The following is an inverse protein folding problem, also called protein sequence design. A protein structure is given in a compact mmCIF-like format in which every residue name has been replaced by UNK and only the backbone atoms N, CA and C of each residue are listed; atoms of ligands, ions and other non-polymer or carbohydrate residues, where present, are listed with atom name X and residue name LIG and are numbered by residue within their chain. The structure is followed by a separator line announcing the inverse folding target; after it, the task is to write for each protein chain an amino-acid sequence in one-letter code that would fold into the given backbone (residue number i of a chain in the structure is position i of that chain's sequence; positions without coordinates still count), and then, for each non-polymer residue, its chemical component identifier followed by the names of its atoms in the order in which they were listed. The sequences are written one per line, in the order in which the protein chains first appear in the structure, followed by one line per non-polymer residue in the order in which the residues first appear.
data_IF_952542660489
#
_entry.id   IF_952542660489
#
_cell.length_a   1.000
_cell.length_b   1.000
_cell.length_c   1.000
_cell.angle_alpha   90.00
_cell.angle_beta   90.00
_cell.angle_gamma   90.00
#
_symmetry.space_group_name_H-M   'P 1'
#
loop_
_entity.id
_entity.type
_entity.pdbx_description
1 polymer ?
#
# COMPACT_ATOMS: atom_id res chain seq x y z
N UNK A 1 -24.48 -9.36 -17.03
CA UNK A 1 -24.31 -8.04 -17.39
C UNK A 1 -23.36 -8.03 -18.29
N UNK A 2 -23.98 -7.24 -19.86
CA UNK A 2 -22.43 -7.50 -20.50
C UNK A 2 -21.52 -5.98 -19.94
N UNK A 3 -20.89 -6.84 -19.66
CA UNK A 3 -19.72 -5.77 -19.56
C UNK A 3 -19.08 -5.37 -20.51
N UNK A 4 -18.57 -3.98 -21.18
CA UNK A 4 -18.64 -3.38 -21.97
C UNK A 4 -16.80 -3.20 -22.17
N UNK A 5 -15.98 -3.65 -23.40
CA UNK A 5 -14.57 -3.61 -23.13
C UNK A 5 -14.05 -2.04 -23.12
N UNK A 6 -13.26 -1.40 -22.27
CA UNK A 6 -13.00 -0.27 -22.21
C UNK A 6 -11.58 -0.19 -22.64
N UNK A 7 -10.88 1.17 -22.98
CA UNK A 7 -9.71 1.78 -23.48
C UNK A 7 -9.23 2.46 -22.65
N UNK A 8 -8.35 2.51 -21.70
CA UNK A 8 -7.50 3.44 -20.73
C UNK A 8 -6.22 3.70 -21.31
N UNK A 9 -6.05 4.55 -22.02
CA UNK A 9 -4.85 4.53 -23.27
C UNK A 9 -4.30 3.55 -24.04
N UNK A 10 -3.25 2.55 -23.89
CA UNK A 10 -2.93 1.35 -24.65
C UNK A 10 -3.51 -0.47 -23.97
N UNK A 11 -3.86 0.54 -21.88
CA UNK A 11 -4.83 -0.99 -21.87
C UNK A 11 -6.22 -1.22 -21.86
N UNK A 12 -6.34 -2.67 -22.58
CA UNK A 12 -7.58 -2.95 -22.94
C UNK A 12 -8.24 -3.72 -21.66
N UNK A 13 -9.23 -3.56 -21.27
CA UNK A 13 -9.77 -4.31 -20.03
C UNK A 13 -11.32 -4.12 -20.26
N UNK A 14 -12.20 -5.21 -19.30
CA UNK A 14 -13.50 -4.92 -19.71
C UNK A 14 -13.85 -4.88 -17.62
N UNK A 15 -15.19 -4.07 -17.91
CA UNK A 15 -15.89 -3.54 -16.99
C UNK A 15 -16.86 -4.10 -16.46
N UNK A 16 -17.26 -4.85 -14.74
CA UNK A 16 -17.80 -5.47 -14.11
C UNK A 16 -19.06 -4.56 -13.51
N UNK A 17 -19.01 -5.29 -12.38
CA UNK A 17 -20.15 -4.83 -11.50
C UNK A 17 -19.27 -3.47 -11.05
N UNK A 18 -20.66 -2.20 -10.39
CA UNK A 18 -20.00 -1.25 -9.66
C UNK A 18 -19.61 -1.73 -8.38
N UNK A 19 -18.93 -1.72 -7.35
CA UNK A 19 -18.60 -2.05 -6.41
C UNK A 19 -19.38 -0.77 -5.21
N UNK A 20 -19.38 -1.22 -3.88
CA UNK A 20 -20.19 0.13 -3.00
C UNK A 20 -19.20 1.12 -2.54
N UNK A 21 -18.20 1.20 -3.43
CA UNK A 21 -17.55 2.64 -2.96
C UNK A 21 -17.45 3.16 -4.77
N UNK A 22 -17.59 2.98 -5.14
CA UNK A 22 -18.19 3.48 -7.01
C UNK A 22 -16.91 3.07 -7.71
N UNK A 23 -15.97 2.20 -7.47
CA UNK A 23 -14.94 1.57 -8.05
C UNK A 23 -15.53 0.57 -9.40
N UNK A 24 -14.95 0.56 -10.38
CA UNK A 24 -15.59 -0.27 -11.41
C UNK A 24 -14.77 -1.94 -11.01
N UNK A 25 -15.18 -2.91 -11.30
CA UNK A 25 -14.75 -4.17 -11.30
C UNK A 25 -14.02 -3.92 -12.45
N UNK A 26 -12.25 -4.64 -12.47
CA UNK A 26 -11.99 -4.63 -14.01
C UNK A 26 -11.24 -6.06 -14.08
N UNK A 27 -11.66 -6.34 -15.22
CA UNK A 27 -11.07 -8.02 -16.19
C UNK A 27 -10.02 -7.52 -16.83
N UNK A 28 -9.36 -8.45 -17.34
CA UNK A 28 -8.69 -8.94 -18.57
C UNK A 28 -9.64 -9.76 -19.12
N UNK A 29 -10.29 -9.72 -19.41
CA UNK A 29 -11.29 -10.33 -19.83
C UNK A 29 -13.11 -10.62 -20.35
N UNK A 30 -13.73 -10.79 -21.47
CA UNK A 30 -14.94 -10.33 -21.45
C UNK A 30 -15.69 -11.35 -20.54
N UNK A 31 -14.81 -12.69 -20.59
CA UNK A 31 -15.51 -13.58 -19.75
C UNK A 31 -16.75 -14.71 -20.30
N UNK A 32 -16.84 -14.77 -21.89
CA UNK A 32 -17.64 -14.56 -23.01
C UNK A 32 -17.19 -16.44 -23.28
N UNK A 33 -16.14 -16.78 -23.00
CA UNK A 33 -15.74 -18.58 -23.35
C UNK A 33 -16.31 -18.98 -21.86
N UNK A 34 -17.45 -19.83 -22.05
CA UNK A 34 -17.97 -21.23 -21.31
C UNK A 34 -16.47 -21.71 -20.29
N UNK A 35 -16.63 -21.99 -18.86
CA UNK A 35 -15.97 -22.26 -18.15
C UNK A 35 -15.83 -24.03 -18.57
N UNK A 36 -14.28 -24.33 -18.87
CA UNK A 36 -14.02 -26.00 -19.11
C UNK A 36 -14.18 -26.84 -18.04
N UNK A 37 -14.60 -27.53 -17.76
CA UNK A 37 -14.41 -28.77 -16.25
C UNK A 37 -13.69 -29.82 -16.98
N UNK A 38 -12.50 -29.88 -15.89
CA UNK A 38 -11.45 -31.03 -16.56
C UNK A 38 -11.49 -31.80 -15.44
N UNK A 39 -12.47 -32.19 -14.73
CA UNK A 39 -12.06 -32.49 -13.50
C UNK A 39 -11.88 -34.29 -13.58
N UNK A 40 -12.16 -34.71 -14.66
CA UNK A 40 -12.71 -36.29 -15.23
C UNK A 40 -11.09 -36.23 -16.29
N UNK A 41 -10.30 -35.23 -16.42
CA UNK A 41 -9.23 -35.49 -17.10
C UNK A 41 -7.78 -35.80 -16.80
N UNK A 42 -7.55 -35.45 -15.54
CA UNK A 42 -6.38 -36.30 -14.93
C UNK A 42 -6.25 -36.77 -13.36
N UNK A 43 -5.86 -37.78 -12.95
CA UNK A 43 -5.61 -38.70 -11.98
C UNK A 43 -5.53 -37.28 -10.86
N UNK A 44 -6.33 -37.79 -9.62
CA UNK A 44 -6.52 -35.97 -8.85
C UNK A 44 -5.21 -36.76 -7.77
N UNK A 45 -4.34 -36.43 -7.19
CA UNK A 45 -3.84 -36.68 -5.84
C UNK A 45 -5.23 -36.23 -4.86
N UNK A 46 -4.79 -37.13 -3.77
CA UNK A 46 -5.74 -36.97 -2.31
C UNK A 46 -5.66 -35.49 -1.84
N UNK A 47 -4.55 -34.79 -2.12
CA UNK A 47 -4.88 -33.01 -1.69
C UNK A 47 -5.33 -32.05 -3.02
N UNK A 48 -5.16 -32.70 -4.10
CA UNK A 48 -5.86 -31.77 -5.32
C UNK A 48 -7.52 -32.36 -5.50
N UNK A 49 -8.14 -33.07 -4.51
CA UNK A 49 -9.34 -33.54 -4.68
C UNK A 49 -10.55 -32.74 -3.94
N UNK A 50 -9.91 -31.80 -2.74
CA UNK A 50 -10.55 -30.66 -2.73
C UNK A 50 -10.61 -30.23 -3.41
N UNK A 51 -10.47 -29.80 -5.04
CA UNK A 51 -10.53 -28.40 -5.48
C UNK A 51 -11.05 -28.69 -6.53
N UNK A 52 -11.60 -27.60 -7.88
CA UNK A 52 -11.64 -28.04 -9.25
C UNK A 52 -10.81 -28.29 -9.86
N UNK A 53 -9.49 -27.69 -9.26
CA UNK A 53 -8.26 -27.68 -10.54
C UNK A 53 -7.15 -28.37 -9.54
N UNK A 54 -6.20 -28.87 -10.55
CA UNK A 54 -4.87 -29.77 -10.66
C UNK A 54 -3.60 -28.94 -10.77
N UNK A 55 -2.49 -29.53 -10.21
CA UNK A 55 -1.48 -29.31 -10.97
C UNK A 55 -1.47 -29.64 -12.30
N UNK A 56 -1.68 -31.09 -12.65
CA UNK A 56 -1.48 -32.23 -13.62
C UNK A 56 -2.49 -31.58 -14.59
N UNK A 57 -3.35 -30.37 -15.07
CA UNK A 57 -4.07 -30.19 -15.58
C UNK A 57 -3.18 -28.50 -16.26
N UNK A 58 -2.78 -28.12 -15.03
CA UNK A 58 -1.89 -26.61 -15.73
C UNK A 58 -0.78 -27.11 -16.14
N UNK A 59 -0.09 -28.15 -16.08
CA UNK A 59 1.35 -28.12 -16.45
C UNK A 59 0.81 -29.05 -17.61
N UNK A 60 -0.03 -29.64 -18.09
CA UNK A 60 -0.40 -30.08 -19.55
C UNK A 60 -0.71 -28.68 -20.50
N UNK A 61 -1.48 -27.78 -20.09
CA UNK A 61 -1.87 -26.49 -20.85
C UNK A 61 -0.84 -25.63 -21.11
N UNK A 62 0.20 -25.79 -19.92
CA UNK A 62 1.46 -24.66 -19.77
C UNK A 62 2.31 -25.65 -20.92
N UNK A 63 2.59 -26.82 -20.63
CA UNK A 63 3.42 -27.30 -22.06
C UNK A 63 2.45 -27.11 -23.62
N UNK A 64 1.67 -27.03 -23.62
CA UNK A 64 1.10 -27.02 -25.11
C UNK A 64 0.84 -25.85 -25.40
N UNK A 65 1.43 -24.70 -24.40
CA UNK A 65 1.47 -23.44 -24.82
C UNK A 65 2.92 -22.91 -24.70
N UNK A 66 3.87 -24.10 -25.14
CA UNK A 66 5.06 -24.04 -24.56
C UNK A 66 5.42 -22.80 -23.28
N UNK A 67 4.81 -22.16 -21.82
CA UNK A 67 5.10 -21.96 -21.13
C UNK A 67 6.10 -22.77 -20.05
N UNK A 68 7.18 -22.23 -20.13
CA UNK A 68 8.36 -22.77 -18.99
C UNK A 68 8.03 -22.62 -17.69
N UNK A 69 7.70 -23.39 -16.64
CA UNK A 69 7.16 -23.52 -15.54
C UNK A 69 8.31 -24.12 -14.50
N UNK A 70 8.35 -23.60 -13.32
CA UNK A 70 9.08 -23.17 -12.10
C UNK A 70 9.28 -24.69 -11.10
N UNK A 71 8.78 -25.91 -11.29
CA UNK A 71 8.18 -26.94 -10.25
C UNK A 71 8.69 -26.57 -9.25
N UNK A 72 10.28 -25.85 -8.70
CA UNK A 72 10.73 -25.99 -7.10
C UNK A 72 9.87 -24.91 -6.70
N UNK A 73 8.66 -24.14 -7.37
CA UNK A 73 8.40 -22.64 -6.73
C UNK A 73 6.87 -23.10 -6.21
N UNK A 74 6.15 -24.73 -6.52
CA UNK A 74 5.08 -24.69 -6.84
C UNK A 74 5.04 -25.05 -5.22
N UNK A 75 3.84 -24.72 -4.51
CA UNK A 75 3.14 -24.51 -3.31
C UNK A 75 1.82 -25.35 -3.58
N UNK A 76 1.22 -26.45 -2.90
CA UNK A 76 0.06 -27.04 -3.01
C UNK A 76 -1.05 -25.93 -2.97
N UNK A 77 -2.35 -26.72 -3.45
CA UNK A 77 -3.18 -25.61 -3.56
C UNK A 77 -3.58 -25.40 -1.76
N UNK A 78 -4.08 -24.16 -1.55
CA UNK A 78 -4.61 -23.91 -0.20
C UNK A 78 -5.10 -22.73 0.28
N UNK A 79 -5.60 -22.04 0.92
CA UNK A 79 -6.52 -21.24 1.72
C UNK A 79 -5.54 -20.18 1.73
N UNK A 80 -4.56 -20.49 2.51
CA UNK A 80 -3.11 -19.86 2.94
C UNK A 80 -1.85 -20.37 1.85
N UNK A 81 -0.80 -19.00 1.59
CA UNK A 81 -0.52 -19.44 0.36
C UNK A 81 0.64 -17.82 1.11
N UNK A 82 1.90 -18.18 0.02
CA UNK A 82 3.20 -17.09 0.20
C UNK A 82 3.27 -16.82 -1.72
N UNK A 83 2.70 -15.21 -1.51
CA UNK A 83 2.65 -14.65 -2.65
C UNK A 83 3.47 -13.52 -2.96
N UNK A 84 4.68 -13.36 -3.23
CA UNK A 84 5.70 -11.75 -3.48
C UNK A 84 6.56 -12.05 -2.05
N UNK A 85 6.37 -12.97 -1.31
CA UNK A 85 6.78 -12.73 0.34
C UNK A 85 5.53 -11.98 1.19
N UNK A 86 4.98 -12.31 0.89
CA UNK A 86 3.37 -12.28 1.64
C UNK A 86 2.66 -13.59 2.28
N UNK A 87 2.44 -13.83 3.56
CA UNK A 87 1.42 -14.81 3.88
C UNK A 87 -0.28 -14.21 3.38
N UNK A 88 -0.73 -14.79 2.11
CA UNK A 88 -2.25 -14.64 1.65
C UNK A 88 -2.97 -15.50 2.88
N UNK A 89 -3.73 -15.47 3.51
CA UNK A 89 -4.86 -16.00 4.35
C UNK A 89 -6.13 -15.46 3.49
N UNK A 90 -6.83 -16.42 2.56
CA UNK A 90 -8.00 -16.11 1.67
C UNK A 90 -9.54 -16.19 2.86
N UNK A 91 -9.02 -17.42 3.89
CA UNK A 91 -10.59 -17.58 4.95
C UNK A 91 -10.28 -16.44 5.53
N UNK A 92 -9.31 -15.84 6.30
CA UNK A 92 -9.06 -14.44 7.46
C UNK A 92 -9.44 -13.86 6.82
N UNK A 93 -9.07 -13.70 5.13
CA UNK A 93 -8.97 -12.15 4.84
C UNK A 93 -8.02 -11.41 5.44
N UNK A 94 -6.88 -11.94 5.28
CA UNK A 94 -5.69 -11.61 5.80
C UNK A 94 -4.33 -11.67 5.19
N UNK A 95 -3.26 -10.58 5.38
CA UNK A 95 -2.17 -10.44 4.42
C UNK A 95 -1.48 -10.62 5.69
N UNK A 96 -0.21 -11.31 5.61
CA UNK A 96 0.97 -11.04 6.31
C UNK A 96 2.41 -10.86 6.02
N UNK A 97 3.35 -10.23 6.63
CA UNK A 97 4.46 -10.52 6.11
C UNK A 97 5.30 -11.98 6.24
N UNK A 98 5.96 -12.39 5.57
CA UNK A 98 6.38 -14.02 5.92
C UNK A 98 7.87 -13.64 6.80
N UNK A 99 7.82 -14.84 7.30
CA UNK A 99 9.17 -14.83 8.41
C UNK A 99 10.30 -14.96 7.33
N UNK A 100 10.62 -15.55 6.51
CA UNK A 100 11.89 -15.31 5.46
C UNK A 100 12.09 -13.79 5.20
N UNK A 101 10.70 -13.02 5.16
CA UNK A 101 10.90 -11.44 4.47
C UNK A 101 11.17 -10.40 5.90
N UNK A 102 10.75 -11.25 7.41
CA UNK A 102 10.61 -10.86 8.80
C UNK A 102 12.19 -10.73 9.04
N UNK A 103 12.82 -12.01 8.81
CA UNK A 103 14.34 -11.78 9.05
C UNK A 103 15.48 -11.52 7.88
N UNK A 104 14.86 -11.32 6.95
CA UNK A 104 15.85 -10.85 6.07
C UNK A 104 16.04 -9.18 6.11
N UNK A 105 14.35 -8.70 6.61
CA UNK A 105 14.63 -6.89 6.68
C UNK A 105 15.08 -6.36 7.92
N UNK A 106 15.07 -7.37 9.02
CA UNK A 106 15.37 -6.99 10.33
C UNK A 106 17.29 -6.91 10.01
N UNK A 107 17.62 -8.05 9.17
CA UNK A 107 19.29 -8.41 8.98
C UNK A 107 19.60 -7.03 8.00
N UNK A 108 18.93 -6.82 7.22
CA UNK A 108 19.28 -5.39 6.37
C UNK A 108 19.49 -4.09 7.11
N UNK A 109 18.30 -4.22 7.78
CA UNK A 109 18.31 -3.00 9.26
C UNK A 109 18.98 -2.65 9.96
N UNK A 110 19.52 -3.92 10.57
CA UNK A 110 20.77 -4.26 11.31
C UNK A 110 21.99 -3.98 10.69
N UNK A 111 21.98 -4.40 9.60
CA UNK A 111 23.67 -3.91 8.55
C UNK A 111 23.79 -2.38 8.23
N UNK A 112 22.53 -2.19 8.28
CA UNK A 112 22.69 -0.73 7.92
C UNK A 112 22.83 -0.24 9.19
N UNK A 113 22.31 -0.44 10.47
CA UNK A 113 22.46 0.85 11.12
C UNK A 113 23.91 0.89 11.64
N UNK A 114 24.87 -0.38 11.37
CA UNK A 114 26.16 -0.88 11.38
C UNK A 114 27.23 0.22 10.95
N UNK A 115 26.39 0.50 9.67
CA UNK A 115 27.12 0.85 8.82
C UNK A 115 27.57 2.72 9.04
N UNK A 116 27.74 3.39 8.57
CA UNK A 116 28.58 4.91 9.42
C UNK A 116 28.24 5.92 7.63
N UNK A 117 28.38 4.82 6.67
CA UNK A 117 27.80 5.53 5.64
C UNK A 117 27.54 4.68 4.24
N UNK A 118 26.73 5.34 2.99
CA UNK A 118 26.20 4.05 2.42
C UNK A 118 26.37 5.01 0.98
N UNK A 119 26.11 3.77 0.28
CA UNK A 119 25.84 4.17 -1.51
C UNK A 119 24.45 4.70 -2.26
N UNK A 120 24.23 5.00 -3.11
CA UNK A 120 23.02 4.74 -3.75
C UNK A 120 22.09 3.53 -3.51
N UNK A 121 23.09 2.86 -3.87
CA UNK A 121 22.98 1.57 -4.61
C UNK A 121 22.26 0.48 -3.05
N UNK A 122 22.97 0.95 -1.72
CA UNK A 122 22.67 0.65 -0.74
C UNK A 122 21.71 1.57 0.22
N UNK A 123 21.24 2.71 -0.43
CA UNK A 123 19.81 3.78 -0.09
C UNK A 123 18.65 2.52 -1.22
N UNK A 124 18.69 2.26 -2.16
CA UNK A 124 18.19 1.65 -3.21
C UNK A 124 17.50 0.40 -2.80
N UNK A 125 18.07 -0.14 -2.27
CA UNK A 125 18.35 -1.91 -1.56
C UNK A 125 17.42 -1.57 -0.39
N UNK A 126 17.46 -0.69 0.47
CA UNK A 126 17.14 -0.75 1.96
C UNK A 126 15.58 0.17 1.18
N UNK A 127 15.40 0.84 0.86
CA UNK A 127 13.90 1.73 0.56
C UNK A 127 13.29 0.65 -0.21
N UNK A 128 13.70 0.07 -1.56
CA UNK A 128 12.80 -0.65 -1.87
C UNK A 128 12.19 -2.06 -1.02
N UNK A 129 12.98 -2.50 -0.13
CA UNK A 129 12.14 -3.55 0.68
C UNK A 129 11.85 -2.60 1.76
N UNK A 130 11.99 -1.54 2.48
CA UNK A 130 10.71 -1.32 3.33
C UNK A 130 9.35 -0.33 2.58
N UNK A 131 9.66 -0.35 1.25
CA UNK A 131 8.78 0.29 0.45
C UNK A 131 7.76 -1.09 0.23
N UNK A 132 8.29 -2.10 0.10
CA UNK A 132 7.30 -3.74 -0.26
C UNK A 132 6.68 -4.12 1.03
N UNK A 133 7.32 -3.56 2.26
CA UNK A 133 6.84 -3.94 3.41
C UNK A 133 5.53 -2.70 3.75
N UNK A 134 5.76 -1.87 3.54
CA UNK A 134 5.18 -0.97 3.76
C UNK A 134 3.46 -0.52 2.51
N UNK A 135 3.40 -1.91 1.82
CA UNK A 135 2.33 -1.98 1.18
C UNK A 135 1.61 -2.97 2.17
N UNK A 136 2.27 -3.24 3.29
CA UNK A 136 0.99 -3.69 4.51
C UNK A 136 1.56 -3.02 5.43
N UNK A 137 2.35 -2.32 6.04
CA UNK A 137 2.67 -1.51 7.35
C UNK A 137 2.03 -0.27 6.57
N UNK A 138 1.15 0.24 6.68
CA UNK A 138 0.34 1.21 6.04
C UNK A 138 1.05 2.69 6.80
N UNK A 139 1.20 2.71 7.64
CA UNK A 139 1.88 3.94 8.71
C UNK A 139 3.20 3.75 8.01
N UNK A 140 4.38 2.85 7.67
CA UNK A 140 5.51 2.80 7.10
C UNK A 140 5.86 3.72 6.08
N UNK A 141 5.02 4.51 5.12
CA UNK A 141 5.29 5.27 4.57
C UNK A 141 5.89 6.69 4.82
N UNK A 142 5.81 6.91 6.23
CA UNK A 142 5.67 8.21 7.01
C UNK A 142 7.42 7.96 7.44
N UNK A 143 7.75 6.81 7.71
CA UNK A 143 8.72 6.35 8.21
C UNK A 143 10.07 5.74 6.70
N UNK A 144 9.81 6.42 5.41
CA UNK A 144 10.39 5.94 4.57
C UNK A 144 11.06 7.63 4.07
N UNK A 145 10.53 8.31 4.54
CA UNK A 145 10.81 10.02 4.10
C UNK A 145 12.36 10.34 4.09
N UNK A 146 12.78 10.28 5.02
CA UNK A 146 14.57 10.21 5.41
C UNK A 146 14.79 9.64 4.11
N UNK A 147 14.62 8.05 3.97
CA UNK A 147 15.33 7.76 2.97
C UNK A 147 15.36 8.09 1.53
N UNK A 148 13.87 8.79 1.60
CA UNK A 148 13.40 9.42 -0.30
C UNK A 148 14.29 10.80 -0.12
N UNK A 149 14.56 11.30 0.71
CA UNK A 149 15.46 12.67 0.98
C UNK A 149 17.04 12.31 0.79
N UNK A 150 17.23 11.00 0.69
CA UNK A 150 18.75 10.41 1.04
C UNK A 150 18.84 9.83 -0.43
N UNK A 151 17.71 9.69 -1.28
CA UNK A 151 17.43 8.57 -2.38
C UNK A 151 17.95 10.08 -3.25
N UNK A 152 17.50 11.21 -2.92
CA UNK A 152 17.32 12.60 -3.78
C UNK A 152 18.91 12.99 -3.81
N UNK A 153 19.83 13.16 -2.35
CA UNK A 153 20.84 13.44 -2.41
C UNK A 153 22.03 12.61 -3.08
N UNK A 154 21.51 11.06 -2.86
CA UNK A 154 22.92 10.00 -3.30
C UNK A 154 22.65 10.11 -4.89
N UNK A 155 21.57 10.77 -5.47
CA UNK A 155 21.42 9.85 -6.84
C UNK A 155 22.82 11.16 -7.54
N UNK A 156 22.53 13.02 -7.13
CA UNK A 156 23.73 13.48 -7.73
C UNK A 156 25.24 12.34 -7.60
N UNK A 157 25.44 11.36 -7.02
CA UNK A 157 26.75 10.86 -6.65
C UNK A 157 26.79 9.62 -6.29
N UNK A 158 26.62 9.19 -7.21
CA UNK A 158 25.68 7.19 -6.97
C UNK A 158 26.83 6.44 -6.06
N UNK A 159 27.80 6.75 -6.20
CA UNK A 159 29.03 5.79 -5.99
C UNK A 159 29.83 6.11 -4.98
N UNK A 160 29.44 7.89 -4.30
CA UNK A 160 30.20 8.03 -3.23
C UNK A 160 29.50 8.34 -1.88
N UNK A 161 29.99 7.48 -0.96
CA UNK A 161 29.18 7.19 -0.12
C UNK A 161 28.83 8.60 1.34
N UNK A 162 27.37 8.64 1.45
CA UNK A 162 26.69 9.41 2.17
C UNK A 162 26.66 9.00 3.76
N UNK A 163 26.31 9.74 4.67
CA UNK A 163 26.27 9.42 6.28
C UNK A 163 24.63 9.66 6.10
N UNK A 164 23.89 9.32 6.67
CA UNK A 164 22.17 9.31 7.06
C UNK A 164 22.32 10.24 8.39
N UNK A 165 21.55 10.72 8.24
CA UNK A 165 20.65 11.91 8.82
C UNK A 165 20.15 11.25 10.57
N UNK A 166 20.28 11.87 11.66
CA UNK A 166 19.62 11.00 12.70
C UNK A 166 18.35 10.57 12.58
N UNK A 167 17.43 11.24 12.01
CA UNK A 167 16.23 10.92 11.99
C UNK A 167 15.97 9.42 10.90
N UNK A 168 16.60 8.98 9.93
CA UNK A 168 16.81 8.16 9.49
C UNK A 168 16.95 6.61 10.34
N UNK A 169 18.11 7.11 11.62
CA UNK A 169 18.33 5.79 12.27
C UNK A 169 17.04 6.01 13.38
N UNK A 170 16.25 6.54 13.82
CA UNK A 170 15.42 6.48 14.15
C UNK A 170 13.88 6.15 13.18
N UNK A 171 13.65 6.49 12.48
CA UNK A 171 12.76 5.73 11.47
C UNK A 171 13.08 4.17 11.38
N UNK A 172 14.64 3.72 11.41
CA UNK A 172 15.08 2.19 11.19
C UNK A 172 14.70 1.74 12.56
N UNK A 173 14.75 2.24 13.49
CA UNK A 173 14.95 1.65 14.96
C UNK A 173 12.98 1.69 14.89
N UNK A 174 12.29 2.08 14.25
CA UNK A 174 10.69 2.02 14.58
C UNK A 174 10.56 0.90 13.46
N UNK A 175 11.17 0.90 12.35
CA UNK A 175 10.54 -0.52 11.77
C UNK A 175 11.33 -1.45 12.12
N UNK A 176 12.79 -1.48 12.84
CA UNK A 176 12.78 -2.88 13.45
C UNK A 176 11.67 -3.63 14.42
N UNK A 177 12.06 -2.01 15.24
CA UNK A 177 10.18 -2.90 16.64
C UNK A 177 9.13 -3.27 15.97
N UNK A 178 8.72 -2.38 14.86
CA UNK A 178 7.90 -3.04 14.20
C UNK A 178 7.27 -4.47 13.18
N UNK A 179 9.06 -4.84 12.66
CA UNK A 179 9.07 -5.63 12.22
C UNK A 179 9.56 -7.14 12.89
N UNK A 180 9.87 -7.03 14.14
CA UNK A 180 9.98 -7.68 15.58
C UNK A 180 9.11 -8.12 16.30
N UNK A 181 8.43 -7.52 16.69
CA UNK A 181 7.58 -7.38 17.50
C UNK A 181 5.92 -8.17 17.46
N UNK A 182 5.87 -8.45 15.68
CA UNK A 182 4.60 -9.19 15.60
C UNK A 182 4.20 -9.33 14.06
N UNK A 183 3.55 -10.32 13.98
CA UNK A 183 2.89 -10.90 12.52
C UNK A 183 2.38 -9.65 12.31
N UNK A 184 3.42 -9.15 11.32
CA UNK A 184 2.87 -7.69 10.33
C UNK A 184 1.43 -8.50 9.48
N UNK A 185 0.68 -8.19 10.08
CA UNK A 185 -0.54 -8.66 9.41
C UNK A 185 -1.89 -7.45 9.24
N UNK A 186 -2.23 -7.36 7.68
CA UNK A 186 -3.49 -6.45 7.73
C UNK A 186 -4.74 -7.38 6.89
N UNK A 187 -6.00 -6.54 7.60
CA UNK A 187 -6.63 -6.87 6.73
C UNK A 187 -7.33 -7.15 5.41
N UNK A 188 -7.37 -7.64 4.48
CA UNK A 188 -7.90 -7.42 3.16
C UNK A 188 -9.17 -6.65 3.13
N UNK A 189 -9.23 -5.44 2.90
CA UNK A 189 -10.41 -4.71 3.21
C UNK A 189 -10.98 -5.00 1.82
N UNK A 190 -12.73 -5.84 2.22
CA UNK A 190 -14.00 -5.53 1.08
C UNK A 190 -14.49 -4.17 1.05
N UNK A 191 -14.66 -3.93 -0.71
CA UNK A 191 -14.88 -3.03 -1.07
C UNK A 191 -16.34 -2.22 -0.24
N UNK A 192 -15.89 -1.75 0.54
CA UNK A 192 -17.40 -0.49 1.42
C UNK A 192 -17.65 0.61 1.38
N UNK A 193 -18.54 1.18 0.81
CA UNK A 193 -19.09 2.69 0.71
C UNK A 193 -18.85 3.15 1.99
N UNK A 194 -17.88 4.54 1.73
CA UNK A 194 -16.96 4.79 2.28
C UNK A 194 -17.81 6.08 2.81
N UNK A 195 -18.00 6.02 4.38
CA UNK A 195 -18.72 7.04 5.10
C UNK A 195 -18.86 8.60 4.51
N UNK A 196 -19.51 9.19 4.44
CA UNK A 196 -19.72 10.29 3.72
C UNK A 196 -20.17 11.17 4.95
N UNK A 197 -19.19 12.12 5.55
CA UNK A 197 -19.88 13.03 7.02
C UNK A 197 -19.68 14.81 6.77
N UNK A 198 -19.90 14.86 5.17
CA UNK A 198 -19.69 16.14 4.87
C UNK A 198 -18.68 16.59 5.39
N UNK A 199 -17.63 16.19 5.13
CA UNK A 199 -16.25 16.52 5.67
C UNK A 199 -15.38 17.57 5.02
N UNK A 200 -14.87 19.13 5.54
CA UNK A 200 -14.44 19.66 4.70
C UNK A 200 -13.68 20.00 5.43
N UNK A 201 -12.10 20.74 4.75
CA UNK A 201 -11.27 21.46 4.92
C UNK A 201 -10.78 22.50 4.51
N UNK A 202 -10.42 24.11 5.06
CA UNK A 202 -10.44 24.65 3.76
C UNK A 202 -8.98 25.62 4.97
N UNK A 203 -8.06 26.20 4.26
CA UNK A 203 -7.19 27.06 4.93
C UNK A 203 -6.75 28.54 3.67
N UNK A 204 -6.09 29.62 4.85
CA UNK A 204 -5.92 30.85 4.28
C UNK A 204 -4.32 31.21 4.81
N UNK A 205 -4.01 31.57 3.57
CA UNK A 205 -2.38 32.04 4.08
C UNK A 205 -2.89 33.45 4.96
N UNK A 206 -3.32 34.41 4.69
CA UNK A 206 -3.61 35.23 5.56
C UNK A 206 -4.64 35.59 7.07
N UNK A 207 -5.93 34.35 7.13
CA UNK A 207 -6.07 33.93 7.74
C UNK A 207 -6.29 33.00 8.74
N UNK A 208 -6.90 31.65 8.69
CA UNK A 208 -6.52 30.92 9.10
C UNK A 208 -7.28 29.67 9.06
N UNK A 209 -6.92 28.42 9.33
CA UNK A 209 -7.64 27.22 9.14
C UNK A 209 -9.62 26.69 9.20
N UNK A 210 -10.24 26.45 8.70
CA UNK A 210 -11.59 25.87 9.05
C UNK A 210 -11.82 24.89 8.84
N UNK A 211 -12.01 24.05 10.05
CA UNK A 211 -13.39 22.98 9.50
C UNK A 211 -14.51 22.71 9.35
N UNK A 212 -15.04 22.26 8.92
CA UNK A 212 -16.69 21.68 8.76
C UNK A 212 -17.12 20.03 8.80
N UNK A 213 -17.99 19.34 9.65
CA UNK A 213 -18.11 18.13 9.75
C UNK A 213 -19.41 18.04 9.89
N UNK A 214 -20.62 17.85 8.69
CA UNK A 214 -22.02 17.49 8.74
C UNK A 214 -22.38 19.21 9.20
N UNK A 215 -23.05 19.88 10.50
CA UNK A 215 -23.38 20.57 10.55
C UNK A 215 -22.55 21.73 11.86
N UNK A 216 -21.34 21.02 12.23
CA UNK A 216 -20.36 21.71 13.13
C UNK A 216 -18.97 22.19 12.08
N UNK A 217 -18.68 23.19 12.82
CA UNK A 217 -17.75 23.67 12.41
C UNK A 217 -16.63 24.31 13.20
N UNK A 218 -15.35 24.43 12.50
CA UNK A 218 -14.31 24.85 14.24
C UNK A 218 -13.25 25.80 13.20
N UNK A 219 -12.71 26.98 13.54
CA UNK A 219 -11.95 27.67 12.85
C UNK A 219 -10.68 28.30 13.72
N UNK A 220 -9.53 28.31 13.24
CA UNK A 220 -8.25 28.86 14.54
C UNK A 220 -7.41 30.40 13.23
N UNK A 221 -7.21 30.98 14.09
CA UNK A 221 -6.33 32.19 13.12
C UNK A 221 -5.12 31.43 13.66
N UNK A 222 -4.65 31.97 12.32
CA UNK A 222 -2.93 31.79 11.99
C UNK A 222 -2.32 32.37 13.31
N UNK A 223 -1.26 32.32 13.57
CA UNK A 223 -0.24 33.41 13.99
C UNK A 223 0.32 34.17 13.64
N UNK A 224 0.91 35.53 13.48
CA UNK A 224 1.72 36.76 12.29
C UNK A 224 2.89 35.77 12.21
N UNK A 225 3.48 35.08 12.95
CA UNK A 225 4.79 34.79 13.09
C UNK A 225 4.66 33.10 12.10
N UNK A 226 3.78 32.55 11.69
CA UNK A 226 3.47 31.04 11.34
C UNK A 226 4.51 30.74 10.32
N UNK A 227 4.71 31.67 9.34
CA UNK A 227 5.43 31.80 7.95
C UNK A 227 6.84 31.57 8.18
N UNK A 228 7.50 30.19 7.49
CA UNK A 228 8.94 30.66 7.72
C UNK A 228 9.54 31.11 6.58
N UNK A 229 10.54 32.25 6.68
CA UNK A 229 11.71 32.52 5.21
C UNK A 229 12.26 32.02 4.04
N UNK A 230 12.29 30.55 4.31
CA UNK A 230 12.48 29.35 3.68
C UNK A 230 11.95 28.61 3.36
N UNK A 231 10.57 28.18 3.57
CA UNK A 231 9.70 27.62 2.66
C UNK A 231 8.88 26.45 3.65
N UNK A 232 9.70 26.31 4.64
CA UNK A 232 9.51 25.29 5.35
C UNK A 232 7.82 25.10 6.17
N UNK A 233 7.70 26.25 5.77
CA UNK A 233 6.14 26.59 6.24
C UNK A 233 5.24 27.24 5.26
N UNK A 234 4.94 27.33 4.45
CA UNK A 234 4.40 27.46 3.57
C UNK A 234 2.72 27.33 3.57
N UNK A 235 1.68 27.78 2.53
CA UNK A 235 0.66 27.31 2.44
C UNK A 235 0.01 26.46 2.67
N UNK A 236 0.88 25.09 2.00
CA UNK A 236 0.36 23.75 1.67
C UNK A 236 1.07 22.93 3.48
N UNK A 237 1.51 23.59 3.90
CA UNK A 237 1.90 22.91 4.84
C UNK A 237 0.01 23.33 5.37
N UNK A 238 0.10 24.69 5.97
CA UNK A 238 -1.00 25.33 6.80
C UNK A 238 -2.40 24.12 6.33
N UNK A 239 -3.04 23.81 4.91
CA UNK A 239 -3.64 23.30 4.30
C UNK A 239 -3.65 21.63 5.24
N UNK A 240 -2.18 21.28 4.92
CA UNK A 240 -1.54 19.56 5.51
C UNK A 240 -2.37 19.46 6.88
N UNK A 241 -2.27 20.74 7.66
CA UNK A 241 -2.73 20.72 9.27
C UNK A 241 -3.94 20.83 9.06
N UNK A 242 -4.98 21.98 8.19
CA UNK A 242 -6.19 21.98 8.13
C UNK A 242 -6.79 20.49 7.86
N UNK A 243 -6.10 19.41 7.11
CA UNK A 243 -6.61 18.03 7.04
C UNK A 243 -6.19 17.02 8.46
N UNK A 244 -5.28 17.68 8.61
CA UNK A 244 -4.92 16.92 10.08
C UNK A 244 -6.01 17.00 11.11
N UNK A 245 -6.53 18.49 11.03
CA UNK A 245 -7.29 18.68 12.57
C UNK A 245 -8.54 18.42 12.07
N UNK A 246 -8.92 18.30 10.71
CA UNK A 246 -10.21 17.58 10.15
C UNK A 246 -10.55 16.11 10.47
N UNK A 247 -9.14 15.24 10.44
CA UNK A 247 -9.23 13.85 10.94
C UNK A 247 -9.05 14.14 12.51
N UNK A 248 -8.77 14.50 13.32
CA UNK A 248 -8.90 14.70 14.73
C UNK A 248 -9.99 14.72 15.35
N UNK A 249 -11.00 15.66 14.59
CA UNK A 249 -12.40 16.02 15.20
C UNK A 249 -13.31 15.01 14.40
N UNK A 250 -12.90 13.83 13.51
CA UNK A 250 -13.61 13.12 13.42
C UNK A 250 -13.34 11.60 13.98
N UNK A 251 -12.11 11.66 14.53
CA UNK A 251 -11.42 10.00 14.78
C UNK A 251 -12.25 9.99 15.98
N UNK A 252 -12.70 10.97 17.31
CA UNK A 252 -13.95 10.54 18.02
C UNK A 252 -15.03 9.93 17.49
N UNK A 253 -15.90 10.66 16.89
CA UNK A 253 -17.22 10.11 16.15
C UNK A 253 -17.25 8.68 15.41
N UNK A 254 -16.04 7.99 15.26
CA UNK A 254 -16.25 6.82 14.71
C UNK A 254 -16.15 5.69 15.74
N UNK A 255 -16.72 5.05 15.59
CA UNK A 255 -16.88 3.76 16.76
C UNK A 255 -15.89 2.35 16.04
N UNK A 256 -15.72 2.49 15.04
CA UNK A 256 -14.40 1.56 14.41
C UNK A 256 -14.14 2.29 13.25
N UNK A 257 -12.89 1.13 12.64
CA UNK A 257 -12.34 1.24 11.34
C UNK A 257 -12.98 1.71 10.26
N UNK A 258 -13.17 2.77 9.66
CA UNK A 258 -13.90 2.98 8.39
C UNK A 258 -13.52 3.81 7.53
N UNK A 259 -13.43 3.46 6.07
CA UNK A 259 -13.46 4.12 4.82
C UNK A 259 -14.06 5.67 5.17
N UNK A 260 -13.76 6.78 4.68
CA UNK A 260 -14.06 8.04 4.92
C UNK A 260 -14.17 9.00 3.48
N UNK A 261 -15.20 9.83 3.55
CA UNK A 261 -15.12 11.00 2.35
C UNK A 261 -14.51 11.98 3.28
N UNK A 262 -13.15 12.73 2.58
CA UNK A 262 -12.60 14.19 3.35
C UNK A 262 -12.82 15.12 1.96
N UNK A 263 -12.80 16.23 1.95
CA UNK A 263 -12.72 17.27 1.08
C UNK A 263 -12.23 18.22 1.20
N UNK A 264 -10.91 19.01 0.57
CA UNK A 264 -10.16 19.63 0.70
C UNK A 264 -9.41 20.14 -0.72
N UNK A 265 -9.28 20.99 -0.90
CA UNK A 265 -8.51 21.35 -2.17
C UNK A 265 -6.98 21.71 -2.42
N UNK A 266 -6.45 21.34 -1.35
CA UNK A 266 -4.81 20.76 -1.44
C UNK A 266 -4.64 19.75 -2.45
N UNK A 267 -4.40 19.59 -3.51
CA UNK A 267 -3.60 18.76 -4.66
C UNK A 267 -2.78 17.84 -4.07
N UNK A 268 -1.31 18.49 -2.93
CA UNK A 268 -0.64 18.04 -2.52
C UNK A 268 -0.40 17.17 -1.37
N UNK A 269 -1.67 17.24 -0.62
CA UNK A 269 -2.00 16.28 0.10
C UNK A 269 -3.02 15.23 -0.18
N UNK A 270 -4.13 15.88 -1.60
CA UNK A 270 -5.08 14.94 -1.71
C UNK A 270 -4.09 13.23 -2.32
N UNK A 271 -3.11 13.75 -3.17
CA UNK A 271 -2.17 13.36 -4.40
C UNK A 271 -1.13 12.47 -3.51
N UNK A 272 -0.76 12.66 -2.27
CA UNK A 272 0.23 12.57 -1.53
C UNK A 272 0.27 11.53 -0.24
N UNK A 273 -1.11 10.58 -0.36
CA UNK A 273 -1.29 9.61 0.82
C UNK A 273 -0.64 8.36 0.04
#
# INVERSE_FOLDING_TARGET
MRTGQQHMGSRVWYSGAILPNDETEEFSEDCGSPIKNLTVNSPRSEEDACFLYCFDDIDKISRELGIPWEILKDQPFSDSMIYIGFIWNIKGHTVTLSEAKVEKYARVINDWIARPKHTLKHVQELYGKLLHAASIVLQGRAYLMGLESMLATCTKQPFLPHRPDKSIQEDLLWWLNKILTGAITQPISTPTAPLNLHAFSDASSGFGIGIVVGTKWRAWRLRADWSTHHGKKDIRWVEAVGFELLIRAIDPLLNQPTSLVVHGDNTGVVDGW
#
